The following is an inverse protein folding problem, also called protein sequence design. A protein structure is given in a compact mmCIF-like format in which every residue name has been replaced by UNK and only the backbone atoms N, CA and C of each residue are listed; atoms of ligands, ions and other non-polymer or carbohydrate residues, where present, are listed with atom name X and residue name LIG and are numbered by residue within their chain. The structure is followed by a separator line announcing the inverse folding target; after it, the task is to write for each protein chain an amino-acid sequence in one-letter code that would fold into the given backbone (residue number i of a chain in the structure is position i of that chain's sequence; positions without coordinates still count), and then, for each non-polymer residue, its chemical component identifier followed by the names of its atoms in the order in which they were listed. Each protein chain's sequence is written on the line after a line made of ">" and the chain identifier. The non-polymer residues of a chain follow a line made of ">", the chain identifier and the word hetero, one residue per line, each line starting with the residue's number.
data_IF_148164920837
#
_entry.id   IF_148164920837
#
_cell.length_a   1.000
_cell.length_b   1.000
_cell.length_c   1.000
_cell.angle_alpha   90.00
_cell.angle_beta   90.00
_cell.angle_gamma   90.00
#
_symmetry.space_group_name_H-M   'P 1'
#
loop_
_entity.id
_entity.type
_entity.pdbx_description
1 polymer ?
#
# COMPACT_ATOMS: atom_id res chain seq x y z
N UNK A 1 17.51 -18.93 12.51
CA UNK A 1 16.81 -18.47 10.99
C UNK A 1 16.50 -19.22 10.52
N UNK A 2 14.65 -19.17 11.05
CA UNK A 2 13.83 -19.76 10.25
C UNK A 2 13.32 -19.63 9.07
N UNK A 3 14.06 -18.93 8.14
CA UNK A 3 13.85 -17.88 7.18
C UNK A 3 12.91 -18.60 6.36
N UNK A 4 11.64 -17.76 5.99
CA UNK A 4 10.62 -18.06 5.46
C UNK A 4 9.34 -19.25 6.18
N UNK A 5 9.29 -19.96 6.90
CA UNK A 5 8.25 -20.28 7.73
C UNK A 5 7.49 -19.29 8.66
N UNK A 6 7.66 -17.59 9.10
CA UNK A 6 6.92 -16.93 9.64
C UNK A 6 7.07 -15.81 9.13
N UNK A 7 6.14 -14.93 9.09
CA UNK A 7 5.78 -13.13 8.65
C UNK A 7 5.71 -12.62 9.87
N UNK A 8 6.84 -11.58 10.14
CA UNK A 8 6.01 -10.34 10.61
C UNK A 8 4.97 -9.14 9.43
N UNK A 9 3.63 -9.33 10.66
CA UNK A 9 2.75 -8.27 10.32
C UNK A 9 2.07 -6.90 10.65
N UNK A 10 3.16 -7.10 11.56
CA UNK A 10 2.68 -5.97 12.67
C UNK A 10 3.84 -5.72 13.54
N UNK A 11 4.81 -4.14 13.88
CA UNK A 11 5.73 -4.30 14.72
C UNK A 11 5.57 -5.44 15.98
N UNK A 12 6.20 -6.43 16.49
CA UNK A 12 6.52 -7.72 17.07
C UNK A 12 5.46 -8.45 17.10
N UNK A 13 4.82 -8.16 16.16
CA UNK A 13 3.59 -9.46 15.97
C UNK A 13 3.87 -10.41 14.26
N UNK A 14 4.26 -11.75 14.70
CA UNK A 14 4.50 -12.62 13.83
C UNK A 14 3.34 -14.06 13.55
N UNK A 15 3.39 -14.39 12.33
CA UNK A 15 2.25 -14.88 12.10
C UNK A 15 3.05 -16.28 11.61
N UNK A 16 2.22 -17.59 10.81
CA UNK A 16 3.16 -18.17 9.68
C UNK A 16 2.63 -17.99 8.69
N UNK A 17 3.59 -18.16 7.71
CA UNK A 17 3.80 -17.77 6.52
C UNK A 17 2.57 -18.23 5.02
N UNK A 18 1.77 -19.20 6.10
CA UNK A 18 0.68 -19.66 5.32
C UNK A 18 -0.34 -18.96 5.59
N UNK A 19 -0.52 -18.35 6.54
CA UNK A 19 -1.98 -17.57 7.00
C UNK A 19 -1.20 -15.49 6.62
N UNK A 20 -0.69 -15.79 5.81
CA UNK A 20 -0.45 -14.57 4.83
C UNK A 20 -0.24 -14.47 3.34
N UNK A 21 -0.26 -16.31 2.99
CA UNK A 21 -0.07 -16.55 1.20
C UNK A 21 -0.62 -15.47 0.43
N UNK A 22 -2.09 -14.91 0.65
CA UNK A 22 -2.82 -14.31 0.22
C UNK A 22 -3.18 -12.79 0.19
N UNK A 23 -3.30 -11.94 -0.53
CA UNK A 23 -3.62 -10.62 -0.01
C UNK A 23 -4.82 -10.69 0.98
N UNK A 24 -6.05 -10.98 0.55
CA UNK A 24 -6.99 -11.41 1.50
C UNK A 24 -7.04 -12.06 2.46
N UNK A 25 -5.85 -12.99 2.93
CA UNK A 25 -5.37 -13.31 3.83
C UNK A 25 -4.57 -12.11 5.13
N UNK A 26 -3.78 -11.52 3.89
CA UNK A 26 -2.96 -10.44 4.76
C UNK A 26 -3.90 -9.71 5.41
N UNK A 27 -4.72 -8.85 4.37
CA UNK A 27 -6.09 -8.31 4.98
C UNK A 27 -6.19 -8.60 6.28
N UNK A 28 -6.87 -9.23 6.65
CA UNK A 28 -7.39 -10.15 7.23
C UNK A 28 -6.45 -10.22 8.97
N UNK A 29 -5.27 -10.31 8.80
CA UNK A 29 -4.26 -10.43 9.61
C UNK A 29 -3.89 -8.51 10.16
N UNK A 30 -3.95 -8.13 9.16
CA UNK A 30 -3.54 -6.29 9.25
C UNK A 30 -4.77 -5.77 10.13
N UNK A 31 -5.68 -5.56 9.34
CA UNK A 31 -7.04 -4.65 9.34
C UNK A 31 -7.73 -4.54 10.68
N UNK A 32 -7.62 -5.46 11.55
CA UNK A 32 -8.42 -5.52 12.74
C UNK A 32 -7.43 -4.83 13.52
N UNK A 33 -6.26 -4.64 13.46
CA UNK A 33 -5.36 -3.82 14.16
C UNK A 33 -5.22 -2.40 13.78
N UNK A 34 -6.25 -2.00 13.14
CA UNK A 34 -6.73 -0.72 12.70
C UNK A 34 -7.05 -0.20 13.28
N UNK A 35 -7.70 1.49 13.98
CA UNK A 35 -8.78 2.32 14.07
C UNK A 35 -9.94 1.74 13.70
N UNK A 36 -11.19 1.64 14.39
CA UNK A 36 -12.40 1.25 13.80
C UNK A 36 -12.85 2.33 12.91
N UNK A 37 -13.25 2.08 11.62
CA UNK A 37 -13.51 3.31 10.71
C UNK A 37 -12.74 3.82 9.97
N UNK A 38 -11.17 2.92 10.31
CA UNK A 38 -9.97 3.21 9.15
C UNK A 38 -10.00 2.40 7.99
N UNK A 39 -9.07 2.88 6.79
CA UNK A 39 -8.48 1.80 5.75
C UNK A 39 -7.41 1.50 5.96
N UNK A 40 -6.81 0.80 5.75
CA UNK A 40 -4.95 0.74 5.44
C UNK A 40 -4.57 1.34 4.24
N UNK A 41 -3.73 1.92 4.66
CA UNK A 41 -2.96 3.42 3.95
C UNK A 41 -1.36 3.11 3.53
N UNK A 42 -0.65 3.57 2.14
CA UNK A 42 0.86 3.52 2.28
C UNK A 42 1.27 1.78 2.26
N UNK A 43 2.07 2.06 2.89
CA UNK A 43 3.15 1.14 3.18
C UNK A 43 2.34 -1.00 4.35
N UNK A 44 1.07 0.07 4.74
CA UNK A 44 0.02 -1.52 4.86
C UNK A 44 -0.65 -1.63 4.06
N UNK A 45 -1.22 -1.12 3.29
CA UNK A 45 -1.46 -1.60 1.99
C UNK A 45 -0.48 -2.01 1.28
N UNK A 46 0.72 -1.98 0.72
CA UNK A 46 1.43 -2.52 0.01
C UNK A 46 2.06 -4.07 0.27
N UNK A 47 2.15 -4.09 1.98
CA UNK A 47 2.02 -5.06 2.36
C UNK A 47 0.82 -6.28 2.18
N UNK A 48 -0.18 -5.70 1.92
CA UNK A 48 -1.69 -6.34 2.02
C UNK A 48 -1.43 -6.97 0.48
N UNK A 49 -0.87 -6.11 -0.63
CA UNK A 49 -0.71 -7.09 -1.81
C UNK A 49 0.77 -7.55 -2.59
N UNK A 50 1.35 -7.06 -1.72
CA UNK A 50 2.90 -7.79 -2.18
C UNK A 50 3.32 -8.79 -1.25
N UNK A 51 3.08 -8.83 -0.02
CA UNK A 51 3.75 -9.60 1.00
C UNK A 51 4.85 -9.38 1.99
N UNK A 52 5.25 -7.91 1.47
CA UNK A 52 6.76 -7.30 1.39
C UNK A 52 6.67 -7.00 2.33
N UNK A 53 7.10 -7.18 3.53
CA UNK A 53 7.58 -6.25 5.09
C UNK A 53 8.63 -5.96 5.20
N UNK A 54 9.73 -4.92 4.79
CA UNK A 54 10.86 -4.46 5.65
C UNK A 54 10.75 -4.28 6.53
N UNK A 55 10.95 -4.52 7.41
CA UNK A 55 11.71 -4.54 8.86
C UNK A 55 12.25 -3.41 9.49
N UNK A 56 13.13 -2.94 8.50
CA UNK A 56 13.82 -1.97 8.81
C UNK A 56 13.09 -0.61 8.51
N UNK A 57 12.12 -0.87 7.49
CA UNK A 57 11.39 0.39 6.98
C UNK A 57 10.05 0.62 7.70
N UNK A 58 9.36 -0.25 7.90
CA UNK A 58 7.76 -0.51 8.20
C UNK A 58 7.97 -0.46 9.89
N UNK A 59 8.33 -0.09 10.78
CA UNK A 59 8.25 0.50 11.78
C UNK A 59 6.48 0.62 12.81
N UNK A 60 5.47 0.69 11.92
CA UNK A 60 4.45 1.53 12.24
C UNK A 60 3.03 0.56 11.45
N UNK A 61 1.94 0.31 11.40
CA UNK A 61 0.85 0.22 10.42
C UNK A 61 0.71 2.02 10.20
N UNK A 62 0.48 2.02 9.16
CA UNK A 62 -0.27 3.12 8.02
C UNK A 62 -1.70 2.90 7.77
N UNK A 63 -2.99 3.75 8.13
CA UNK A 63 -4.24 4.13 7.97
C UNK A 63 -4.75 5.36 7.64
N UNK A 64 -5.87 5.43 6.62
CA UNK A 64 -6.17 6.48 6.28
C UNK A 64 -7.75 6.77 7.43
N UNK A 65 -8.05 7.74 8.01
CA UNK A 65 -9.31 8.00 8.45
C UNK A 65 -9.61 8.94 8.44
N UNK A 66 -11.13 9.55 8.19
CA UNK A 66 -11.52 11.12 7.91
C UNK A 66 -11.67 11.46 9.40
N UNK A 67 -11.75 11.31 10.48
CA UNK A 67 -11.37 12.04 11.53
C UNK A 67 -9.99 12.05 12.83
N UNK A 68 -10.80 10.71 12.12
CA UNK A 68 -9.17 10.30 13.63
C UNK A 68 -7.66 10.85 13.42
N UNK A 69 -7.19 10.97 15.01
CA UNK A 69 -5.72 11.20 15.13
C UNK A 69 -4.85 10.34 15.59
N UNK A 70 -4.92 8.77 15.57
CA UNK A 70 -4.58 8.22 15.94
C UNK A 70 -3.08 7.39 15.23
N UNK A 71 -1.91 7.51 16.01
CA UNK A 71 -0.84 7.61 15.61
C UNK A 71 -0.45 6.71 14.29
N UNK A 72 -1.02 5.86 14.57
CA UNK A 72 -1.03 4.99 12.42
C UNK A 72 -1.60 5.46 11.47
N UNK A 73 -2.47 6.63 12.11
CA UNK A 73 -3.14 7.82 10.95
C UNK A 73 -2.09 8.40 9.99
N UNK A 74 -1.69 8.02 8.44
CA UNK A 74 -1.02 8.79 7.94
C UNK A 74 -1.40 10.32 7.35
N UNK A 75 -3.09 9.72 6.96
CA UNK A 75 -3.76 11.48 6.67
C UNK A 75 -4.70 11.05 6.58
N UNK A 76 -5.87 12.02 6.27
CA UNK A 76 -7.18 11.95 6.73
C UNK A 76 -7.98 12.26 5.29
N UNK A 77 -8.67 10.99 5.23
CA UNK A 77 -9.34 10.70 3.76
C UNK A 77 -10.91 9.62 4.16
N UNK A 78 -11.28 9.60 3.64
CA UNK A 78 -12.65 8.74 3.26
C UNK A 78 -11.57 8.22 2.01
N UNK A 79 -11.88 6.66 2.62
CA UNK A 79 -11.51 6.03 1.05
C UNK A 79 -12.89 5.80 0.42
N UNK A 80 -12.98 6.76 -0.81
CA UNK A 80 -13.83 6.23 -2.11
C UNK A 80 -14.09 5.24 -2.22
N UNK A 81 -15.53 4.62 -3.21
CA UNK A 81 -15.57 3.18 -3.57
C UNK A 81 -14.74 3.24 -4.70
N UNK A 82 -14.87 3.84 -5.79
CA UNK A 82 -14.27 3.19 -7.06
C UNK A 82 -12.29 3.34 -6.74
N UNK A 83 -12.08 3.37 -5.57
CA UNK A 83 -11.36 3.21 -5.23
C UNK A 83 -10.58 2.30 -3.72
N UNK A 84 -12.19 1.68 -3.76
CA UNK A 84 -11.64 0.34 -2.61
C UNK A 84 -12.24 -0.65 -3.46
N UNK A 85 -11.73 -1.96 -2.74
CA UNK A 85 -11.72 -3.43 -2.79
C UNK A 85 -11.93 -3.90 -1.60
N UNK A 86 -12.90 -5.15 -2.09
CA UNK A 86 -13.15 -6.04 -0.34
C UNK A 86 -11.75 -6.90 -1.10
N UNK A 87 -11.25 -6.72 0.36
CA UNK A 87 -10.39 -8.00 0.34
C UNK A 87 -10.47 -8.95 1.87
N UNK A 88 -10.73 -10.04 1.84
CA UNK A 88 -10.64 -10.74 3.07
C UNK A 88 -11.94 -10.54 4.28
N UNK A 89 -13.00 -9.97 3.68
CA UNK A 89 -13.90 -9.21 4.43
C UNK A 89 -13.38 -7.87 4.82
N UNK A 90 -12.36 -7.25 4.48
CA UNK A 90 -12.00 -5.71 4.35
C UNK A 90 -12.06 -4.72 3.38
N UNK A 91 -12.52 -3.63 3.67
CA UNK A 91 -12.19 -2.60 2.54
C UNK A 91 -10.55 -2.23 2.36
N UNK A 92 -9.95 -2.28 1.48
CA UNK A 92 -8.79 -2.05 1.30
C UNK A 92 -9.09 -0.95 0.07
N UNK A 93 -7.46 0.19 -0.04
CA UNK A 93 -7.09 0.98 -0.99
C UNK A 93 -7.22 0.36 -2.50
N UNK A 94 -7.38 -0.01 -3.58
CA UNK A 94 -6.79 -0.41 -4.45
C UNK A 94 -5.51 0.01 -4.96
N UNK A 95 -4.75 -0.72 -5.55
CA UNK A 95 -3.58 -0.98 -6.38
C UNK A 95 -3.23 -0.07 -6.45
N UNK A 96 -3.75 0.72 -7.49
CA UNK A 96 -3.78 2.34 -8.44
C UNK A 96 -3.65 3.13 -7.28
N UNK A 97 -4.53 3.30 -6.21
CA UNK A 97 -4.87 4.45 -4.88
C UNK A 97 -3.46 4.14 -4.40
N UNK A 98 -2.84 2.90 -3.44
CA UNK A 98 -1.84 2.32 -2.79
C UNK A 98 -0.18 2.65 -3.72
N UNK A 99 -0.28 2.73 -4.64
CA UNK A 99 1.00 3.13 -5.77
C UNK A 99 1.03 4.33 -5.50
N UNK A 100 -0.42 5.55 -5.53
CA UNK A 100 0.10 7.04 -5.47
C UNK A 100 -0.49 7.62 -4.53
N UNK A 101 -0.53 7.27 -3.62
CA UNK A 101 -0.51 7.32 -1.75
C UNK A 101 0.77 7.29 -1.57
N UNK A 102 1.48 5.71 -2.01
CA UNK A 102 3.42 5.87 -1.43
C UNK A 102 3.74 6.69 -2.28
N UNK A 103 4.00 7.44 -3.67
CA UNK A 103 4.72 8.34 -4.51
C UNK A 103 4.74 9.95 -3.68
N UNK A 104 3.66 9.54 -3.06
CA UNK A 104 2.47 11.70 -2.31
C UNK A 104 3.17 11.58 -1.42
N UNK A 105 3.87 10.48 -0.05
CA UNK A 105 3.67 10.37 0.77
C UNK A 105 4.85 9.94 1.80
N UNK A 106 5.04 9.25 1.09
CA UNK A 106 6.43 8.14 1.45
C UNK A 106 7.77 8.27 1.15
N UNK A 107 8.88 8.15 1.97
CA UNK A 107 9.95 8.58 0.94
C UNK A 107 10.36 8.12 -0.31
N UNK A 108 10.77 8.83 -1.47
CA UNK A 108 11.42 8.23 -2.54
C UNK A 108 11.95 7.25 -3.20
N UNK A 109 12.40 6.13 -2.07
CA UNK A 109 13.19 5.46 -2.39
C UNK A 109 12.79 4.13 -1.91
N UNK A 110 11.79 4.01 -1.18
CA UNK A 110 10.80 3.11 -0.34
C UNK A 110 9.71 3.56 -1.43
N UNK A 111 9.16 4.47 -1.95
CA UNK A 111 7.81 4.44 -2.65
C UNK A 111 8.15 4.26 -4.12
N UNK A 112 9.86 3.95 -4.17
CA UNK A 112 9.73 3.44 -5.77
C UNK A 112 9.98 1.66 -5.66
N UNK A 113 10.39 1.66 -4.87
CA UNK A 113 10.46 0.19 -4.21
C UNK A 113 8.99 -0.56 -3.85
N UNK A 114 8.18 -0.36 -3.61
CA UNK A 114 6.79 -0.63 -3.26
C UNK A 114 6.30 -0.39 -4.37
N UNK A 115 6.59 0.51 -5.19
CA UNK A 115 5.36 0.55 -6.62
C UNK A 115 5.92 -0.70 -7.53
N UNK A 116 7.53 -0.91 -7.37
CA UNK A 116 7.86 -1.98 -8.43
C UNK A 116 7.37 -3.24 -8.16
N UNK A 117 7.07 -3.18 -6.37
CA UNK A 117 6.65 -5.11 -6.51
C UNK A 117 5.21 -4.81 -6.45
N UNK A 118 4.26 -3.42 -6.28
CA UNK A 118 2.97 -3.84 -6.81
C UNK A 118 2.37 -3.95 -8.42
N UNK A 119 3.51 -3.54 -8.89
CA UNK A 119 3.90 -3.71 -10.59
C UNK A 119 3.91 -5.10 -10.65
N UNK A 120 4.98 -5.55 -10.07
CA UNK A 120 5.08 -7.26 -10.03
C UNK A 120 4.05 -8.20 -9.75
N UNK A 121 3.27 -7.62 -8.85
CA UNK A 121 2.14 -8.18 -8.18
C UNK A 121 0.65 -7.64 -8.99
N UNK A 122 0.53 -7.22 -10.11
CA UNK A 122 -0.48 -7.13 -11.06
C UNK A 122 -0.73 -5.97 -10.93
N UNK A 123 -0.39 -4.32 -10.66
CA UNK A 123 -0.55 -3.48 -10.71
C UNK A 123 -0.65 -3.01 -12.20
N UNK A 124 -1.49 -2.29 -12.60
CA UNK A 124 -1.73 -1.83 -13.96
C UNK A 124 -0.92 -0.24 -14.31
N UNK A 125 -0.16 -0.39 -14.64
CA UNK A 125 0.77 1.17 -14.83
C UNK A 125 -0.16 2.38 -15.44
N UNK A 126 -1.09 1.63 -16.51
CA UNK A 126 -1.74 2.51 -16.80
C UNK A 126 -3.42 3.15 -15.54
N UNK A 127 -3.47 2.91 -14.95
CA UNK A 127 -4.60 2.74 -14.05
C UNK A 127 -3.54 3.60 -12.78
N UNK A 128 -2.52 3.60 -12.33
CA UNK A 128 -1.16 4.65 -11.79
C UNK A 128 -1.27 6.11 -12.50
N UNK A 129 -1.37 6.02 -13.89
CA UNK A 129 -1.28 7.08 -14.38
C UNK A 129 -2.83 7.53 -14.65
N UNK A 130 -3.73 6.80 -14.31
CA UNK A 130 -4.98 7.63 -14.66
C UNK A 130 -5.16 7.86 -13.24
N UNK A 131 -4.73 7.29 -11.90
CA UNK A 131 -5.27 8.10 -11.18
C UNK A 131 -4.28 8.88 -10.57
N UNK A 132 -3.18 9.24 -10.60
CA UNK A 132 -2.36 10.18 -10.70
C UNK A 132 -2.54 11.72 -11.39
N UNK A 133 -3.50 11.74 -12.34
CA UNK A 133 -3.52 12.55 -13.56
C UNK A 133 -5.40 13.06 -12.61
N UNK A 134 -6.26 12.43 -12.29
CA UNK A 134 -7.37 12.91 -11.08
C UNK A 134 -6.68 13.29 -9.84
N UNK A 135 -5.71 13.16 -9.29
CA UNK A 135 -5.34 13.95 -8.28
C UNK A 135 -4.64 14.79 -8.12
N UNK A 136 -4.16 15.58 -9.24
CA UNK A 136 -3.07 16.61 -9.44
C UNK A 136 -3.11 17.51 -8.46
N UNK A 137 -4.17 18.03 -7.65
CA UNK A 137 -3.99 19.07 -6.99
C UNK A 137 -3.57 18.48 -5.30
N UNK A 138 -3.32 17.25 -4.92
CA UNK A 138 -2.91 16.72 -4.06
C UNK A 138 -1.17 17.28 -3.77
N UNK A 139 -0.78 17.32 -2.73
CA UNK A 139 0.49 17.28 -1.73
C UNK A 139 1.59 15.76 -2.45
N UNK A 140 2.54 16.37 -3.05
CA UNK A 140 3.25 15.33 -3.72
C UNK A 140 2.81 14.92 -4.88
N UNK A 141 1.61 15.53 -6.00
CA UNK A 141 0.86 14.67 -6.89
C UNK A 141 2.08 14.85 -8.24
N UNK A 142 2.93 15.85 -8.05
CA UNK A 142 3.63 16.23 -8.93
C UNK A 142 4.69 15.18 -9.31
N UNK A 143 5.47 15.08 -7.74
CA UNK A 143 6.42 14.03 -7.83
C UNK A 143 5.90 12.63 -8.48
N UNK A 144 4.29 12.08 -7.41
CA UNK A 144 3.75 11.13 -7.72
C UNK A 144 3.57 10.58 -9.19
N UNK A 145 3.21 11.90 -10.02
CA UNK A 145 3.19 11.85 -11.39
C UNK A 145 4.36 11.59 -12.78
N UNK A 146 5.24 12.17 -11.89
CA UNK A 146 6.61 12.30 -13.22
C UNK A 146 7.21 10.57 -12.77
N UNK A 147 7.00 10.33 -11.22
CA UNK A 147 7.45 8.69 -10.99
C UNK A 147 6.93 7.42 -11.69
N UNK A 148 5.45 8.04 -11.75
CA UNK A 148 4.50 7.24 -12.44
C UNK A 148 4.96 6.97 -13.87
N UNK A 149 4.90 8.13 -15.09
CA UNK A 149 5.48 8.42 -16.01
C UNK A 149 7.12 7.48 -16.13
N UNK A 150 7.67 7.37 -15.46
CA UNK A 150 9.24 7.22 -15.27
C UNK A 150 8.96 5.40 -15.49
N UNK A 151 8.31 4.74 -14.26
CA UNK A 151 8.20 3.55 -13.78
C UNK A 151 7.27 3.30 -15.14
N UNK A 152 6.30 3.72 -15.95
CA UNK A 152 5.66 2.88 -16.91
C UNK A 152 6.65 2.66 -17.98
N UNK A 153 7.28 3.90 -18.22
CA UNK A 153 8.58 3.68 -19.49
C UNK A 153 9.57 2.59 -19.06
N UNK A 154 10.15 2.68 -17.77
CA UNK A 154 10.91 1.21 -16.75
C UNK A 154 10.54 0.03 -17.81
N UNK A 155 9.01 -0.12 -17.15
CA UNK A 155 8.36 -1.32 -17.52
C UNK A 155 8.61 -2.09 -18.82
N UNK A 156 8.01 -1.30 -19.89
CA UNK A 156 7.85 -1.20 -20.95
C UNK A 156 9.32 -1.72 -21.78
N UNK A 157 10.36 -1.01 -21.04
CA UNK A 157 11.52 -0.97 -21.79
C UNK A 157 12.08 -2.61 -21.14
N UNK A 158 11.89 -3.22 -20.04
CA UNK A 158 12.25 -4.10 -19.21
C UNK A 158 11.71 -5.46 -19.28
N UNK A 159 10.58 -5.44 -20.32
CA UNK A 159 9.34 -6.49 -20.67
C UNK A 159 10.14 -7.43 -22.12
#
# INVERSE_FOLDING_TARGET
>A
MHDGLAVEYAPGRIAAADLAATPAMRARLVCPLLPDGSTPATLTAAWIYTGWWPPSRLKRLCAAHPTSRHHCVVYRAQLEEEYSRELGGFTVPTTARTAFDLLAIEEPGVAVECVIRLLRSGLNPEDLLLHSKRERRRRGGPFARKAAKALKTYIEETK
#
